data_IF_078329306783
#
_entry.id   IF_078329306783
#
_cell.length_a   1.000
_cell.length_b   1.000
_cell.length_c   1.000
_cell.angle_alpha   90.00
_cell.angle_beta   90.00
_cell.angle_gamma   90.00
#
_symmetry.space_group_name_H-M   'P 1'
#
loop_
_entity.id
_entity.type
_entity.pdbx_description
1 polymer ?
#
# COMPACT_ATOMS: atom_id res chain seq x y z
N UNK A 1 -3.81 8.46 -7.22
CA UNK A 1 -4.18 7.50 -6.95
C UNK A 1 -3.24 6.47 -6.81
N UNK A 2 -1.75 6.53 -7.17
CA UNK A 2 -0.83 5.57 -7.52
C UNK A 2 -0.13 5.75 -6.25
N UNK A 3 -0.23 6.61 -5.45
CA UNK A 3 0.41 6.64 -4.46
C UNK A 3 -0.18 5.99 -2.86
N UNK A 4 -1.10 5.67 -2.85
CA UNK A 4 -2.05 5.17 -2.00
C UNK A 4 -1.51 3.43 -1.79
N UNK A 5 -1.35 3.09 -2.39
CA UNK A 5 -1.20 1.66 -2.61
C UNK A 5 -0.35 0.60 -1.72
N UNK A 6 1.00 1.10 -2.02
CA UNK A 6 2.42 0.70 -1.04
C UNK A 6 2.27 0.34 0.05
N UNK A 7 1.71 1.27 0.77
CA UNK A 7 1.50 1.91 2.02
C UNK A 7 0.58 0.25 3.04
N UNK A 8 -0.35 0.08 2.13
CA UNK A 8 -1.04 -1.41 2.83
C UNK A 8 0.42 -2.07 2.65
N UNK A 9 0.81 -2.23 1.24
CA UNK A 9 1.97 -3.60 1.86
C UNK A 9 2.50 -3.77 2.88
N UNK A 10 3.23 -2.24 3.28
CA UNK A 10 4.20 -2.24 4.43
C UNK A 10 3.08 -2.56 6.09
N UNK A 11 2.11 -2.69 5.94
CA UNK A 11 1.37 -3.16 7.56
C UNK A 11 0.50 -4.37 6.78
N UNK A 12 0.35 -4.91 5.99
CA UNK A 12 0.08 -6.31 5.80
C UNK A 12 0.90 -7.45 5.89
N UNK A 13 2.16 -6.93 6.16
CA UNK A 13 3.52 -7.52 6.32
C UNK A 13 2.94 -8.12 7.90
N UNK A 14 2.37 -7.04 9.26
CA UNK A 14 2.29 -6.86 10.63
C UNK A 14 0.92 -7.11 10.97
N UNK A 15 -0.09 -7.34 10.28
CA UNK A 15 -1.29 -6.87 10.62
C UNK A 15 -2.13 -8.35 11.42
N UNK A 16 -2.21 -8.28 12.75
CA UNK A 16 -3.40 -9.00 13.37
C UNK A 16 -4.33 -8.14 14.57
N UNK A 17 -3.72 -6.72 13.97
CA UNK A 17 -4.52 -5.78 14.84
C UNK A 17 -5.34 -4.54 14.16
N UNK A 18 -6.79 -4.39 14.71
CA UNK A 18 -7.87 -3.27 13.79
C UNK A 18 -6.76 -1.92 13.95
N UNK A 19 -6.42 -1.40 12.98
CA UNK A 19 -5.91 0.00 12.38
C UNK A 19 -6.67 0.84 11.78
N UNK A 20 -6.96 2.01 12.59
CA UNK A 20 -7.17 3.33 11.72
C UNK A 20 -5.80 3.70 11.34
N UNK A 21 -5.69 4.28 10.03
CA UNK A 21 -4.09 4.41 9.90
C UNK A 21 -4.48 6.04 8.80
N UNK A 22 -3.63 6.43 9.29
CA UNK A 22 -4.05 7.94 8.29
C UNK A 22 -2.60 8.38 7.86
N UNK A 23 -2.27 8.75 6.10
CA UNK A 23 -1.72 8.88 5.55
C UNK A 23 -1.51 10.85 5.22
N UNK A 24 -0.72 11.04 4.87
CA UNK A 24 0.04 12.37 4.75
C UNK A 24 0.69 12.75 3.56
N UNK A 25 1.09 14.10 3.08
CA UNK A 25 1.55 14.35 1.74
C UNK A 25 3.06 14.99 2.84
N UNK A 26 3.98 14.76 1.81
CA UNK A 26 5.74 15.46 2.17
C UNK A 26 5.43 16.98 2.86
N UNK A 27 4.59 17.77 2.87
CA UNK A 27 3.94 18.70 4.07
C UNK A 27 3.10 18.33 5.19
N UNK A 28 3.15 17.26 5.36
CA UNK A 28 2.21 16.83 6.95
C UNK A 28 0.87 17.17 6.35
N UNK A 29 0.40 17.28 5.46
CA UNK A 29 -1.28 17.74 5.53
C UNK A 29 -1.87 16.34 5.16
N UNK A 30 -2.68 15.64 5.64
CA UNK A 30 -3.60 14.72 5.60
C UNK A 30 -4.11 14.38 3.98
N UNK A 31 -3.97 13.33 3.76
CA UNK A 31 -4.12 13.09 2.27
C UNK A 31 -5.94 11.93 2.36
N UNK A 32 -5.51 11.68 3.54
CA UNK A 32 -6.59 10.53 3.38
C UNK A 32 -6.63 9.42 5.38
N UNK A 33 -7.73 8.47 4.58
CA UNK A 33 -7.16 7.07 5.84
C UNK A 33 -7.49 5.96 5.59
N UNK A 34 -7.07 4.91 6.08
CA UNK A 34 -7.80 2.98 5.87
C UNK A 34 -7.86 2.80 7.15
N UNK A 35 -8.87 1.93 7.30
CA UNK A 35 -9.55 1.52 8.17
C UNK A 35 -9.46 -0.02 8.28
N UNK A 36 -9.21 -0.86 8.45
CA UNK A 36 -9.63 -2.21 8.76
C UNK A 36 -10.82 -2.77 9.24
N UNK A 37 -11.45 -3.67 9.09
CA UNK A 37 -12.98 -4.19 9.20
C UNK A 37 -12.62 -5.72 8.51
N UNK A 38 -11.92 -6.56 9.65
CA UNK A 38 -11.96 -7.62 9.07
C UNK A 38 -10.71 -8.28 8.62
N UNK A 39 -11.28 -8.88 7.09
CA UNK A 39 -10.83 -9.12 6.04
C UNK A 39 -10.68 -7.94 5.14
N UNK A 40 -11.39 -7.18 5.31
CA UNK A 40 -11.46 -5.55 4.23
C UNK A 40 -10.73 -4.47 5.08
N UNK A 41 -9.85 -3.74 4.24
CA UNK A 41 -9.32 -2.57 4.17
C UNK A 41 -10.05 -1.66 3.70
N UNK A 42 -10.71 -0.77 4.21
CA UNK A 42 -11.34 0.52 3.44
C UNK A 42 -10.63 2.13 3.44
N UNK A 43 -10.53 1.96 2.51
CA UNK A 43 -9.89 3.70 1.85
C UNK A 43 -10.55 5.02 1.71
N UNK A 44 -10.07 6.08 2.49
CA UNK A 44 -10.69 7.00 2.39
C UNK A 44 -10.21 7.92 2.06
N UNK A 45 -10.59 9.33 1.27
CA UNK A 45 -9.97 10.66 1.00
C UNK A 45 -9.44 11.36 2.27
N UNK A 46 -9.69 12.81 2.27
CA UNK A 46 -9.26 13.74 3.46
C UNK A 46 -10.53 14.06 4.07
N UNK A 47 -11.76 14.17 3.19
CA UNK A 47 -12.84 14.50 3.55
C UNK A 47 -14.07 13.05 4.44
N UNK A 48 -12.98 12.04 4.33
CA UNK A 48 -13.87 10.75 5.05
C UNK A 48 -14.69 10.14 3.87
N UNK A 49 -14.78 10.15 2.94
CA UNK A 49 -14.95 9.88 1.60
C UNK A 49 -14.77 8.65 0.71
N UNK A 50 -15.25 7.61 0.73
CA UNK A 50 -14.85 6.00 0.66
C UNK A 50 -14.41 5.98 -1.04
N UNK A 51 -13.22 5.46 -1.29
CA UNK A 51 -12.35 6.13 -2.32
C UNK A 51 -12.38 4.15 -2.83
N UNK A 52 -12.34 3.49 -2.13
CA UNK A 52 -11.93 2.12 -2.50
C UNK A 52 -11.94 0.84 -1.17
N UNK A 53 -11.41 -0.18 -1.84
CA UNK A 53 -11.13 -1.31 -0.90
C UNK A 53 -10.38 -2.20 -1.11
N UNK A 54 -9.59 -3.15 -0.06
CA UNK A 54 -8.99 -4.51 -0.42
C UNK A 54 -9.61 -5.40 0.41
N UNK A 55 -9.51 -6.70 -0.18
CA UNK A 55 -10.15 -7.73 0.15
C UNK A 55 -9.00 -8.67 0.69
N UNK A 56 -8.89 -9.11 1.77
CA UNK A 56 -7.65 -9.97 2.29
C UNK A 56 -8.23 -11.85 0.75
N UNK A 57 -7.02 -11.97 0.74
CA UNK A 57 -7.02 -13.41 -0.34
C UNK A 57 -6.05 -14.70 0.43
N UNK A 58 -6.01 -16.06 0.27
CA UNK A 58 -4.87 -16.64 0.93
C UNK A 58 -3.78 -16.37 0.54
N UNK A 59 -3.03 -15.74 -0.36
CA UNK A 59 -2.07 -15.28 -0.62
C UNK A 59 -1.79 -13.58 -0.99
N UNK A 60 -2.81 -12.41 -0.85
CA UNK A 60 -2.90 -11.48 -0.79
C UNK A 60 -3.68 -10.65 -0.84
N UNK A 61 -4.24 -10.17 -1.91
CA UNK A 61 -5.48 -8.93 -1.59
C UNK A 61 -5.64 -8.44 -3.20
N UNK A 62 -7.40 -8.35 -2.95
CA UNK A 62 -7.66 -8.07 -4.30
C UNK A 62 -8.03 -6.35 -3.72
N UNK A 63 -8.02 -6.23 -4.82
CA UNK A 63 -8.61 -4.01 -4.92
C UNK A 63 -9.82 -4.22 -5.53
N UNK A 64 -10.26 -3.17 -5.03
CA UNK A 64 -11.41 -2.76 -5.50
C UNK A 64 -12.27 -1.40 -5.42
N UNK A 65 -12.62 -0.64 -6.64
CA UNK A 65 -12.88 0.89 -6.20
C UNK A 65 -14.16 1.19 -5.38
N UNK A 66 -14.22 2.79 -5.58
CA UNK A 66 -15.45 2.99 -4.47
C UNK A 66 -16.68 2.16 -4.66
N UNK A 67 -17.44 1.92 -6.67
CA UNK A 67 -18.11 1.32 -6.73
C UNK A 67 -18.62 -0.75 -6.65
N UNK A 68 -17.60 -1.04 -6.06
CA UNK A 68 -17.01 -2.44 -5.74
C UNK A 68 -16.54 -3.11 -6.94
N UNK A 69 -16.59 -2.44 -8.30
CA UNK A 69 -15.23 -2.85 -9.41
C UNK A 69 -14.00 -3.10 -8.60
N UNK A 70 -13.96 -4.57 -9.14
CA UNK A 70 -12.13 -4.78 -9.57
C UNK A 70 -11.48 -4.13 -10.01
N UNK A 71 -10.17 -3.64 -9.34
CA UNK A 71 -9.33 -3.07 -10.17
C UNK A 71 -8.00 -3.25 -10.12
N UNK A 72 -7.72 -4.71 -9.91
CA UNK A 72 -6.91 -5.40 -10.01
C UNK A 72 -6.06 -6.20 -8.27
N UNK A 73 -5.37 -7.29 -8.28
CA UNK A 73 -4.62 -7.69 -7.09
C UNK A 73 -3.51 -7.85 -6.99
N UNK A 74 -3.13 -8.32 -5.48
CA UNK A 74 -1.88 -8.54 -5.28
C UNK A 74 -1.60 -9.85 -4.42
N UNK A 75 -0.54 -10.54 -4.68
CA UNK A 75 -0.01 -11.81 -4.84
C UNK A 75 1.27 -11.90 -3.64
N UNK A 76 1.28 -12.55 -2.68
CA UNK A 76 2.94 -12.30 -2.09
C UNK A 76 3.26 -13.82 -1.97
N UNK A 77 4.37 -14.01 -2.01
CA UNK A 77 5.39 -15.00 -2.24
C UNK A 77 6.54 -15.07 -1.35
N UNK A 78 6.63 -15.38 -0.37
CA UNK A 78 7.98 -14.95 0.49
C UNK A 78 8.20 -13.16 0.82
N UNK A 79 9.20 -12.90 0.49
CA UNK A 79 9.41 -11.49 0.86
C UNK A 79 9.46 -10.24 -0.52
N UNK A 80 8.56 -10.71 -1.70
CA UNK A 80 7.75 -9.94 -2.80
C UNK A 80 6.58 -10.20 -2.63
N UNK A 81 6.31 -9.29 -3.26
CA UNK A 81 4.53 -8.84 -3.84
C UNK A 81 4.19 -8.47 -5.46
N UNK A 82 3.42 -9.42 -6.08
CA UNK A 82 3.54 -8.72 -7.60
C UNK A 82 2.16 -7.92 -7.52
N UNK A 83 2.06 -7.20 -7.93
CA UNK A 83 1.08 -6.21 -8.56
C UNK A 83 0.15 -6.81 -10.08
N UNK A 84 -1.18 -6.88 -9.78
CA UNK A 84 -2.15 -7.14 -10.95
C UNK A 84 -2.60 -6.11 -11.51
N UNK A 85 -3.05 -6.08 -12.80
CA UNK A 85 -3.96 -5.12 -13.06
C UNK A 85 -5.69 -5.89 -13.00
N UNK A 86 -6.53 -5.21 -12.86
CA UNK A 86 -7.83 -5.91 -13.28
C UNK A 86 -7.97 -6.60 -14.18
N UNK A 87 -7.30 -7.27 -15.30
CA UNK A 87 -6.89 -8.33 -16.55
C UNK A 87 -5.95 -9.32 -15.96
N UNK A 88 -5.15 -9.24 -14.96
CA UNK A 88 -4.44 -10.04 -14.47
C UNK A 88 -2.79 -9.92 -14.82
N UNK A 89 -2.84 -8.60 -15.56
CA UNK A 89 -1.55 -8.18 -16.02
C UNK A 89 -0.60 -7.95 -15.27
N UNK A 90 0.51 -8.30 -15.10
CA UNK A 90 1.56 -7.68 -14.16
C UNK A 90 1.63 -6.22 -13.97
N UNK A 91 1.66 -5.13 -12.88
CA UNK A 91 2.10 -3.76 -13.08
C UNK A 91 3.25 -3.68 -12.83
N UNK A 92 3.48 -4.35 -11.46
CA UNK A 92 4.93 -4.39 -10.62
C UNK A 92 4.94 -4.96 -9.60
N UNK A 93 6.18 -4.88 -9.07
CA UNK A 93 6.49 -5.33 -8.14
C UNK A 93 6.86 -4.80 -6.51
N UNK A 94 6.90 -5.43 -5.28
CA UNK A 94 7.29 -4.95 -4.10
C UNK A 94 8.55 -5.97 -3.25
N UNK A 95 9.17 -5.59 -2.78
CA UNK A 95 9.95 -6.44 -2.46
C UNK A 95 10.80 -5.85 -0.99
N UNK A 96 10.54 -6.53 0.09
CA UNK A 96 10.98 -6.13 1.71
C UNK A 96 12.11 -6.80 2.07
N UNK A 97 13.03 -6.04 2.43
CA UNK A 97 14.39 -6.94 3.23
C UNK A 97 14.32 -7.08 4.60
N UNK A 98 15.48 -7.71 5.04
CA UNK A 98 15.60 -7.59 6.40
C UNK A 98 15.61 -6.73 7.09
N UNK A 99 15.85 -5.64 6.79
CA UNK A 99 15.69 -4.30 7.63
C UNK A 99 14.37 -3.34 7.61
N UNK A 100 13.31 -4.37 6.81
CA UNK A 100 12.15 -3.71 6.91
C UNK A 100 11.98 -2.71 5.65
N UNK A 101 12.44 -2.42 5.06
CA UNK A 101 12.29 -1.31 3.82
C UNK A 101 11.98 -2.28 2.68
N UNK A 102 10.72 -2.00 1.97
CA UNK A 102 10.29 -2.22 1.07
C UNK A 102 10.26 -1.40 -0.21
N UNK A 103 10.93 -2.08 -1.23
CA UNK A 103 11.38 -1.14 -2.53
C UNK A 103 10.47 -1.54 -3.49
N UNK A 104 9.82 -0.78 -4.53
CA UNK A 104 9.42 -0.46 -5.05
C UNK A 104 9.50 -0.56 -6.81
N UNK A 105 9.14 -1.47 -7.13
CA UNK A 105 9.59 -1.62 -9.21
C UNK A 105 8.22 -2.08 -10.16
N UNK A 106 8.85 -0.88 -11.21
CA UNK A 106 7.95 -1.27 -12.20
C UNK A 106 7.83 -3.01 -12.54
N UNK A 107 6.69 -2.99 -13.90
CA UNK A 107 6.72 -3.78 -14.38
C UNK A 107 8.18 -4.66 -15.17
N UNK A 108 8.56 -3.78 -15.43
CA UNK A 108 10.44 -3.79 -16.09
C UNK A 108 11.32 -4.28 -15.34
N UNK A 109 11.17 -4.16 -14.08
CA UNK A 109 12.40 -3.95 -12.81
C UNK A 109 13.08 -2.86 -12.37
N UNK A 110 12.45 -2.10 -12.79
CA UNK A 110 12.71 -0.64 -12.73
C UNK A 110 12.08 0.08 -11.04
N UNK A 111 13.21 0.72 -10.17
CA UNK A 111 12.85 1.31 -9.26
C UNK A 111 11.75 1.89 -9.37
N UNK A 112 10.95 2.03 -8.28
CA UNK A 112 10.03 3.23 -8.79
C UNK A 112 10.23 4.12 -7.74
N UNK A 113 10.59 3.61 -6.53
CA UNK A 113 10.46 4.26 -4.90
C UNK A 113 10.71 3.28 -3.89
N UNK A 114 10.63 3.51 -2.74
CA UNK A 114 10.84 3.03 -1.36
C UNK A 114 10.00 3.14 -0.27
N UNK A 115 9.83 2.48 0.97
CA UNK A 115 9.27 2.89 2.08
C UNK A 115 9.91 2.09 3.18
N UNK A 116 9.80 3.10 4.25
CA UNK A 116 10.73 2.50 5.37
C UNK A 116 10.11 3.15 6.85
N UNK A 117 9.30 1.61 7.60
CA UNK A 117 9.10 2.04 8.61
C UNK A 117 9.95 2.72 10.15
N UNK A 118 9.68 3.37 10.51
CA UNK A 118 10.30 3.57 12.28
C UNK A 118 10.01 3.09 12.95
N UNK A 119 10.94 2.64 13.99
CA UNK A 119 9.96 2.46 15.46
C UNK A 119 9.33 2.38 16.50
N UNK A 120 8.98 4.11 15.79
CA UNK A 120 7.44 4.70 16.11
C UNK A 120 6.25 3.81 15.30
N UNK A 121 6.43 3.20 14.11
CA UNK A 121 5.55 2.44 13.46
C UNK A 121 5.02 3.45 12.42
N UNK A 122 5.32 4.76 11.89
CA UNK A 122 5.15 5.61 10.98
C UNK A 122 6.31 4.86 9.67
N UNK A 123 5.45 4.80 8.96
CA UNK A 123 5.91 4.45 7.08
C UNK A 123 6.06 5.85 6.36
N UNK A 124 7.26 5.88 5.94
CA UNK A 124 7.91 6.93 4.94
C UNK A 124 7.95 6.41 3.98
N UNK A 125 7.61 7.09 2.81
CA UNK A 125 7.38 7.02 1.66
C UNK A 125 8.64 7.49 0.30
N UNK A 126 9.65 7.07 0.10
CA UNK A 126 10.30 8.23 -0.62
C UNK A 126 10.19 7.47 -2.49
N UNK A 127 10.74 8.53 -3.24
CA UNK A 127 11.04 8.20 -4.40
C UNK A 127 11.72 7.34 -4.77
N UNK A 128 12.07 7.55 -6.47
CA UNK A 128 13.32 6.75 -6.60
C UNK A 128 14.53 7.40 -6.88
N UNK A 129 14.57 8.07 -6.36
CA UNK A 129 15.92 9.36 -6.15
C UNK A 129 16.03 9.19 -4.59
N UNK A 130 14.84 8.67 -3.36
CA UNK A 130 15.24 9.30 -2.23
C UNK A 130 15.09 9.75 -1.88
N UNK A 131 13.36 11.10 -2.63
CA UNK A 131 13.25 11.94 -1.93
C UNK A 131 11.54 12.17 -0.87
N UNK A 132 11.24 12.26 0.03
CA UNK A 132 10.35 12.07 0.57
C UNK A 132 8.92 12.48 -0.18
N UNK A 133 7.91 11.51 -0.08
CA UNK A 133 7.00 11.76 -0.73
C UNK A 133 5.58 11.86 -0.14
N UNK A 134 5.89 11.17 0.75
CA UNK A 134 4.32 11.31 2.23
C UNK A 134 5.14 10.33 3.25
N UNK A 135 4.21 10.15 4.48
CA UNK A 135 4.11 9.51 5.93
C UNK A 135 2.53 8.88 5.97
N UNK A 136 2.82 7.61 6.14
CA UNK A 136 1.06 6.85 7.42
C UNK A 136 1.37 6.85 8.58
N UNK A 137 0.68 6.74 9.25
CA UNK A 137 0.42 6.52 11.08
C UNK A 137 -0.59 6.83 11.43
#
# INVERSE_FOLDING_TARGET
MKKFLAVIFSFLIFANVAFATTSYDKYGQKTGSYRQNGSTINLYDRYGQRTGSFKKTSNGYNSYDKYGAKTGSYKTHGNTTTKYDRYGSKVGTYKTNSSGVTTSYDKYGRKTGSFKTDSSGRTTQYDRYGRKVGSYK
#
